data_IF_636695328507
#
_entry.id   IF_636695328507
#
_cell.length_a   1.000
_cell.length_b   1.000
_cell.length_c   1.000
_cell.angle_alpha   90.00
_cell.angle_beta   90.00
_cell.angle_gamma   90.00
#
_symmetry.space_group_name_H-M   'P 1'
#
loop_
_entity.id
_entity.type
_entity.pdbx_description
1 polymer ?
#
# COMPACT_ATOMS: atom_id res chain seq x y z
N UNK A 1 27.53 12.80 -4.61
CA UNK A 1 26.86 11.56 -5.39
C UNK A 1 25.72 11.09 -4.61
N UNK A 2 24.17 11.77 -3.78
CA UNK A 2 23.25 11.35 -3.50
C UNK A 2 22.69 10.25 -3.25
N UNK A 3 23.30 8.77 -2.45
CA UNK A 3 22.22 7.37 -2.82
C UNK A 3 21.01 7.97 -2.08
N UNK A 4 20.03 8.29 -3.10
CA UNK A 4 18.77 7.87 -2.94
C UNK A 4 18.44 6.48 -2.55
N UNK A 5 17.90 6.80 -1.63
CA UNK A 5 17.05 5.57 -0.68
C UNK A 5 16.53 5.22 -1.96
N UNK A 6 16.25 3.93 -2.08
CA UNK A 6 15.17 2.94 -2.82
C UNK A 6 13.76 3.20 -2.67
N UNK A 7 13.87 3.53 -1.13
CA UNK A 7 12.00 3.74 -0.93
C UNK A 7 11.61 5.10 -1.54
N UNK A 8 12.66 6.52 -1.78
CA UNK A 8 12.84 7.68 -2.18
C UNK A 8 12.11 7.47 -3.52
N UNK A 9 13.11 6.94 -4.43
CA UNK A 9 12.94 6.78 -5.77
C UNK A 9 11.36 6.16 -6.38
N UNK A 10 10.97 5.35 -5.89
CA UNK A 10 9.66 4.52 -5.89
C UNK A 10 8.43 5.44 -5.37
N UNK A 11 9.11 6.45 -4.08
CA UNK A 11 7.79 7.55 -3.71
C UNK A 11 7.97 8.25 -4.33
N UNK A 12 9.02 9.11 -5.11
CA UNK A 12 8.96 10.25 -6.48
C UNK A 12 8.13 9.58 -7.55
N UNK A 13 8.57 8.52 -7.95
CA UNK A 13 7.70 8.00 -9.57
C UNK A 13 6.77 7.72 -9.05
N UNK A 14 6.32 7.09 -7.83
CA UNK A 14 4.42 6.78 -7.65
C UNK A 14 3.91 8.33 -7.13
N UNK A 15 4.64 9.18 -6.63
CA UNK A 15 3.72 10.67 -6.40
C UNK A 15 3.37 11.47 -8.36
N UNK A 16 4.42 10.86 -9.07
CA UNK A 16 4.43 11.46 -9.84
C UNK A 16 3.37 11.28 -10.90
N UNK A 17 3.75 9.92 -10.94
CA UNK A 17 2.29 9.20 -11.29
C UNK A 17 0.48 9.60 -10.84
N UNK A 18 1.09 9.13 -9.74
CA UNK A 18 -0.49 9.70 -9.30
C UNK A 18 -1.22 10.96 -9.25
N UNK A 19 -0.05 11.71 -9.10
CA UNK A 19 -0.59 13.63 -9.63
C UNK A 19 -0.37 13.83 -10.67
N UNK A 20 -0.16 13.00 -12.02
CA UNK A 20 -0.36 13.32 -13.43
C UNK A 20 -1.99 12.52 -13.20
N UNK A 21 -2.01 11.73 -13.04
CA UNK A 21 -3.00 10.58 -13.08
C UNK A 21 -4.63 11.56 -12.47
N UNK A 22 -4.77 11.76 -11.74
CA UNK A 22 -5.33 12.36 -10.29
C UNK A 22 -5.32 13.66 -9.90
N UNK A 23 -4.41 13.89 -10.34
CA UNK A 23 -3.32 15.39 -9.38
C UNK A 23 -3.01 15.38 -7.92
N UNK A 24 -3.30 16.36 -7.13
CA UNK A 24 -2.28 16.55 -6.09
C UNK A 24 -3.15 15.91 -4.74
N UNK A 25 -4.34 15.97 -5.45
CA UNK A 25 -5.69 14.97 -4.43
C UNK A 25 -5.99 13.92 -4.92
N UNK A 26 -6.21 12.93 -4.22
CA UNK A 26 -6.81 12.16 -4.73
C UNK A 26 -8.64 11.80 -3.71
N UNK A 27 -8.97 11.50 -4.48
CA UNK A 27 -10.70 11.35 -3.89
C UNK A 27 -11.12 9.44 -3.97
N UNK A 28 -11.80 9.41 -3.45
CA UNK A 28 -12.56 8.09 -2.70
C UNK A 28 -12.62 7.12 -3.43
N UNK A 29 -13.29 7.81 -4.80
CA UNK A 29 -13.07 6.55 -5.69
C UNK A 29 -12.17 6.13 -6.83
N UNK A 30 -11.25 6.84 -6.85
CA UNK A 30 -9.77 6.50 -7.44
C UNK A 30 -9.07 5.59 -6.22
N UNK A 31 -8.69 5.77 -4.98
CA UNK A 31 -8.11 5.06 -3.88
C UNK A 31 -8.12 4.03 -4.10
N UNK A 32 -10.00 3.57 -4.00
CA UNK A 32 -10.06 2.30 -3.13
C UNK A 32 -9.67 1.32 -4.67
N UNK A 33 -9.33 2.05 -6.29
CA UNK A 33 -9.01 0.97 -7.21
C UNK A 33 -7.41 1.11 -7.22
N UNK A 34 -6.36 2.03 -7.04
CA UNK A 34 -5.28 2.12 -7.08
C UNK A 34 -4.97 1.34 -5.72
N UNK A 35 -5.56 1.46 -4.79
CA UNK A 35 -5.36 0.52 -3.37
C UNK A 35 -5.50 -1.25 -3.49
N UNK A 36 -6.01 -1.21 -4.52
CA UNK A 36 -6.26 -3.08 -5.14
C UNK A 36 -7.45 -3.24 -4.05
N UNK A 37 -8.38 -2.17 -4.09
CA UNK A 37 -9.73 -3.42 -3.07
C UNK A 37 -10.60 -3.44 -3.92
N UNK A 38 -11.46 -4.46 -3.43
CA UNK A 38 -12.70 -5.21 -4.21
C UNK A 38 -13.60 -4.36 -4.41
N UNK A 39 -13.81 -3.86 -3.62
CA UNK A 39 -14.75 -2.37 -3.80
C UNK A 39 -14.87 -1.19 -3.23
N UNK A 40 -15.61 -0.19 -3.35
CA UNK A 40 -15.43 0.95 -2.25
C UNK A 40 -16.22 1.03 -0.88
N UNK A 41 -17.05 -0.23 -1.07
CA UNK A 41 -17.51 -0.36 0.01
C UNK A 41 -16.27 -1.04 1.73
N UNK A 42 -15.85 -2.23 0.68
CA UNK A 42 -14.57 -2.72 1.65
C UNK A 42 -13.41 -1.56 1.97
N UNK A 43 -13.12 -0.79 1.02
CA UNK A 43 -12.04 0.50 1.11
C UNK A 43 -13.04 1.47 2.45
N UNK A 44 -13.84 1.67 2.22
CA UNK A 44 -14.99 2.80 3.31
C UNK A 44 -14.65 1.66 4.72
N UNK A 45 -15.16 0.60 4.96
CA UNK A 45 -14.71 0.23 6.41
C UNK A 45 -12.88 -0.67 6.61
N UNK A 46 -12.03 -0.89 5.77
CA UNK A 46 -10.84 -0.54 6.23
C UNK A 46 -10.52 1.22 6.60
N UNK A 47 -10.84 2.29 5.52
CA UNK A 47 -10.80 3.31 6.62
C UNK A 47 -11.64 3.95 8.10
N UNK A 48 -12.89 3.29 7.52
CA UNK A 48 -13.50 3.20 9.10
C UNK A 48 -12.77 2.57 10.36
N UNK A 49 -12.00 1.67 10.11
CA UNK A 49 -11.32 0.63 11.40
C UNK A 49 -9.94 1.10 10.88
N UNK A 50 -9.49 2.06 10.53
CA UNK A 50 -8.05 3.10 10.72
C UNK A 50 -6.79 1.80 10.46
N UNK A 51 -7.62 1.06 9.77
CA UNK A 51 -6.47 0.14 9.04
C UNK A 51 -5.59 0.25 7.88
N UNK A 52 -5.72 1.97 7.52
CA UNK A 52 -4.65 2.38 6.15
C UNK A 52 -3.85 3.28 7.42
N UNK A 53 -2.83 3.16 7.14
CA UNK A 53 -1.79 4.49 8.00
C UNK A 53 -1.76 5.68 7.12
N UNK A 54 -2.57 6.00 6.61
CA UNK A 54 -2.54 7.51 5.30
C UNK A 54 -3.15 8.09 6.16
N UNK A 55 -2.87 9.72 6.34
CA UNK A 55 -3.74 10.74 6.49
C UNK A 55 -4.91 10.58 5.32
N UNK A 56 -6.11 10.38 6.03
CA UNK A 56 -7.50 11.03 5.01
C UNK A 56 -7.89 12.16 6.06
N UNK A 57 -8.42 12.83 4.72
CA UNK A 57 -9.23 14.04 5.46
C UNK A 57 -10.07 14.50 4.66
N UNK A 58 -11.44 15.15 5.20
CA UNK A 58 -12.35 16.10 4.26
C UNK A 58 -12.65 17.04 4.12
N UNK A 59 -13.01 17.68 3.08
CA UNK A 59 -13.15 18.65 2.41
C UNK A 59 -14.68 19.31 2.89
N UNK A 60 -14.96 20.71 3.90
CA UNK A 60 -16.45 21.30 3.74
C UNK A 60 -16.79 21.66 2.09
N UNK A 61 -18.36 20.89 2.42
CA UNK A 61 -18.55 21.03 1.25
C UNK A 61 -19.08 19.80 -0.04
N UNK A 62 -17.74 18.82 0.25
CA UNK A 62 -17.49 18.08 -0.47
C UNK A 62 -17.81 16.40 0.20
N UNK A 63 -18.36 15.22 -0.51
CA UNK A 63 -18.61 14.37 0.43
C UNK A 63 -17.33 13.11 -0.59
N UNK A 64 -17.24 12.83 1.09
CA UNK A 64 -15.93 11.52 0.82
C UNK A 64 -14.91 11.75 1.43
N UNK A 65 -13.62 11.04 1.15
CA UNK A 65 -12.67 11.29 2.28
C UNK A 65 -11.34 11.47 0.82
N UNK A 66 -10.54 12.23 1.16
CA UNK A 66 -9.11 12.78 0.39
C UNK A 66 -7.74 12.52 0.88
N UNK A 67 -7.13 12.23 -0.07
CA UNK A 67 -5.66 11.96 0.34
C UNK A 67 -4.77 12.48 -0.43
N UNK A 68 -3.33 12.86 -0.12
CA UNK A 68 -2.71 13.53 -0.92
C UNK A 68 -1.52 12.51 -1.91
N UNK A 69 -1.54 12.79 -3.20
CA UNK A 69 -0.98 12.08 -3.92
C UNK A 69 0.31 11.33 -3.31
N UNK A 70 1.36 12.75 -2.66
CA UNK A 70 2.26 12.08 -2.13
C UNK A 70 2.50 11.07 -0.78
N UNK A 71 1.48 11.25 -0.10
CA UNK A 71 0.93 10.43 1.00
C UNK A 71 0.79 8.94 1.03
N UNK A 72 -0.17 9.18 -0.35
CA UNK A 72 -0.51 7.63 -0.92
C UNK A 72 0.88 6.76 -1.43
N UNK A 73 1.84 7.76 -2.21
CA UNK A 73 3.35 7.07 -2.67
C UNK A 73 3.92 6.19 -1.95
N UNK A 74 4.23 7.24 -0.59
CA UNK A 74 5.05 6.93 0.66
C UNK A 74 4.35 5.79 1.34
N UNK A 75 2.80 5.58 1.50
CA UNK A 75 2.73 4.51 1.82
C UNK A 75 2.71 3.19 1.17
N UNK A 76 2.56 3.28 -0.11
CA UNK A 76 2.90 1.68 -1.14
C UNK A 76 4.09 1.82 -1.12
N UNK A 77 5.17 2.59 -1.45
CA UNK A 77 6.77 2.39 -1.67
C UNK A 77 6.75 2.07 -0.11
N UNK A 78 6.37 1.79 1.62
CA UNK A 78 6.52 1.95 2.70
C UNK A 78 6.15 0.06 2.21
N UNK A 79 5.07 -0.09 1.99
CA UNK A 79 4.38 -1.35 2.06
C UNK A 79 4.91 -2.54 1.47
N UNK A 80 5.64 -1.81 0.27
CA UNK A 80 6.29 -2.85 -0.69
C UNK A 80 7.85 -3.26 0.01
N UNK A 81 8.54 -2.22 0.50
CA UNK A 81 9.63 -2.53 1.27
C UNK A 81 9.08 -3.06 1.99
N UNK A 82 8.22 -3.17 3.28
CA UNK A 82 8.04 -4.34 4.08
C UNK A 82 7.81 -5.78 3.90
N UNK A 83 7.00 -5.93 2.74
CA UNK A 83 6.96 -7.06 1.85
C UNK A 83 8.26 -7.81 1.82
N UNK A 84 9.72 -6.99 1.31
CA UNK A 84 10.80 -7.69 0.94
C UNK A 84 11.50 -7.90 2.14
N UNK A 85 11.39 -7.24 2.83
CA UNK A 85 12.02 -7.79 4.59
C UNK A 85 11.72 -8.68 5.20
N UNK A 86 9.83 -9.19 4.92
CA UNK A 86 9.28 -10.15 5.46
C UNK A 86 9.61 -11.65 5.03
N UNK A 87 10.11 -11.55 3.76
CA UNK A 87 10.46 -12.50 2.37
C UNK A 87 11.76 -12.94 2.49
N UNK A 88 11.99 -12.09 3.48
CA UNK A 88 13.90 -12.55 3.15
C UNK A 88 14.18 -13.59 4.74
N UNK A 89 13.06 -13.70 6.05
CA UNK A 89 13.00 -13.69 7.19
C UNK A 89 12.76 -15.22 7.11
N UNK A 90 12.22 -15.97 6.32
CA UNK A 90 10.68 -16.97 5.90
C UNK A 90 11.44 -18.33 4.88
N UNK A 91 12.86 -18.90 5.56
CA UNK A 91 12.88 -20.54 5.66
C UNK A 91 12.80 -20.93 6.84
N UNK A 92 12.52 -21.20 7.34
CA UNK A 92 11.80 -22.48 8.35
C UNK A 92 11.00 -23.56 8.23
N UNK A 93 11.56 -24.39 7.33
CA UNK A 93 10.94 -25.76 7.77
C UNK A 93 9.93 -25.98 7.92
N UNK A 94 9.32 -27.00 6.88
CA UNK A 94 8.44 -28.21 6.39
C UNK A 94 9.74 -29.01 5.97
N UNK A 95 10.34 -29.50 6.61
CA UNK A 95 11.33 -30.84 6.41
C UNK A 95 10.17 -31.33 5.98
N UNK A 96 10.08 -32.29 4.77
CA UNK A 96 9.60 -33.87 4.62
C UNK A 96 10.51 -34.64 5.02
N UNK A 97 9.56 -35.84 5.80
CA UNK A 97 10.38 -37.06 5.73
C UNK A 97 9.51 -37.91 4.93
N UNK A 98 10.42 -37.83 3.36
CA UNK A 98 10.14 -39.46 2.67
C UNK A 98 10.70 -40.61 4.05
N UNK A 99 9.59 -41.44 4.34
CA UNK A 99 9.99 -43.03 4.49
C UNK A 99 9.26 -43.78 5.10
N UNK A 100 8.22 -44.36 4.57
CA UNK A 100 8.35 -45.82 4.09
C UNK A 100 8.86 -46.56 5.46
N UNK A 101 8.34 -47.90 5.70
CA UNK A 101 8.47 -48.81 5.99
C UNK A 101 7.91 -49.50 7.53
N UNK A 102 6.76 -50.36 7.57
CA UNK A 102 6.51 -51.39 8.49
C UNK A 102 5.38 -51.29 9.50
N UNK A 103 4.42 -51.91 9.31
CA UNK A 103 3.66 -52.87 9.94
C UNK A 103 2.39 -53.63 9.34
#
# INVERSE_FOLDING_TARGET
MNKQNPIQRLTDELEHDLTTRYGVMLGSNALWRELGFRSPAAFRIALSRGMIGVPFFTLPNRRGRFALAKDIAAWIAYQRHAVQINESGGVKGRDQPTSSDDR
#
